data_IF_221816995890
#
_entry.id   IF_221816995890
#
_cell.length_a   1.000
_cell.length_b   1.000
_cell.length_c   1.000
_cell.angle_alpha   90.00
_cell.angle_beta   90.00
_cell.angle_gamma   90.00
#
_symmetry.space_group_name_H-M   'P 1'
#
loop_
_entity.id
_entity.type
_entity.pdbx_description
1 polymer ?
#
# COMPACT_ATOMS: atom_id res chain seq x y z
N UNK A 1 7.90 7.12 58.35
CA UNK A 1 7.68 6.14 57.39
C UNK A 1 6.61 6.54 56.77
N UNK A 2 5.64 6.71 56.70
CA UNK A 2 4.86 7.09 55.48
C UNK A 2 4.73 8.12 54.34
N UNK A 3 6.10 8.96 54.71
CA UNK A 3 6.46 9.80 53.47
C UNK A 3 7.06 9.33 52.21
N UNK A 4 7.72 8.19 52.88
CA UNK A 4 8.81 7.66 52.39
C UNK A 4 8.26 6.18 51.10
N UNK A 5 6.96 6.11 51.59
CA UNK A 5 6.16 5.15 50.92
C UNK A 5 5.20 5.86 49.89
N UNK A 6 5.19 7.07 49.91
CA UNK A 6 4.58 7.73 49.30
C UNK A 6 5.12 8.22 47.88
N UNK A 7 6.61 8.73 48.46
CA UNK A 7 7.56 8.96 47.32
C UNK A 7 7.90 7.81 46.43
N UNK A 8 7.88 6.77 46.85
CA UNK A 8 8.26 5.42 46.37
C UNK A 8 7.08 5.17 45.50
N UNK A 9 6.21 5.28 45.65
CA UNK A 9 4.63 5.02 44.85
C UNK A 9 4.97 6.10 43.87
N UNK A 10 4.84 7.31 44.31
CA UNK A 10 5.13 8.50 42.62
C UNK A 10 6.34 8.27 42.10
N UNK A 11 7.32 8.00 42.81
CA UNK A 11 8.44 6.90 41.63
C UNK A 11 8.10 5.86 40.44
N UNK A 12 7.64 5.30 41.57
CA UNK A 12 6.39 3.97 40.48
C UNK A 12 5.92 4.27 39.19
N UNK A 13 4.95 5.58 39.60
CA UNK A 13 4.37 6.38 38.37
C UNK A 13 4.81 6.87 37.81
N UNK A 14 5.58 7.62 38.01
CA UNK A 14 6.97 7.74 37.00
C UNK A 14 7.76 6.71 36.37
N UNK A 15 8.24 5.98 36.43
CA UNK A 15 8.98 5.27 36.05
C UNK A 15 8.19 4.21 34.77
N UNK A 16 6.77 4.07 35.58
CA UNK A 16 5.53 3.94 34.59
C UNK A 16 5.10 4.58 33.31
N UNK A 17 4.81 5.64 33.97
CA UNK A 17 4.77 6.70 32.42
C UNK A 17 6.43 7.05 31.90
N UNK A 18 7.12 6.62 31.70
CA UNK A 18 8.77 6.85 31.22
C UNK A 18 8.68 5.95 30.20
N UNK A 19 8.08 4.39 30.97
CA UNK A 19 8.30 2.93 30.23
C UNK A 19 7.40 3.05 29.22
N UNK A 20 6.92 4.26 28.55
CA UNK A 20 5.86 4.30 27.16
C UNK A 20 6.96 3.65 26.00
N UNK A 21 6.75 2.87 24.80
CA UNK A 21 8.29 2.45 23.93
C UNK A 21 8.05 3.32 22.88
N UNK A 22 9.12 4.22 22.94
CA UNK A 22 9.33 5.65 22.41
C UNK A 22 9.81 4.46 20.66
N UNK A 23 9.01 3.90 20.61
CA UNK A 23 8.62 3.53 19.00
C UNK A 23 8.02 3.80 17.90
N UNK A 24 6.71 4.64 18.30
CA UNK A 24 5.91 5.00 16.79
C UNK A 24 7.19 5.79 16.59
N UNK A 25 8.03 5.79 15.58
CA UNK A 25 8.28 6.73 14.54
C UNK A 25 7.66 7.07 13.38
N UNK A 26 6.47 7.87 14.08
CA UNK A 26 5.84 8.46 13.01
C UNK A 26 6.06 9.21 11.92
N UNK A 27 6.15 8.34 10.86
CA UNK A 27 6.55 8.81 9.43
C UNK A 27 5.63 9.52 8.82
N UNK A 28 5.12 10.29 9.29
CA UNK A 28 3.66 10.91 8.17
C UNK A 28 3.62 10.11 8.09
N UNK A 29 2.46 10.19 6.55
CA UNK A 29 1.81 9.13 5.80
C UNK A 29 2.97 8.94 4.57
N UNK A 30 3.55 7.56 4.75
CA UNK A 30 3.71 6.83 3.93
C UNK A 30 3.29 5.96 2.46
N UNK A 31 3.44 6.19 1.53
CA UNK A 31 3.35 5.16 0.35
C UNK A 31 4.38 4.71 0.20
N UNK A 32 4.36 3.58 -0.67
CA UNK A 32 4.85 2.53 -1.07
C UNK A 32 4.72 1.75 -2.47
N UNK A 33 5.60 1.78 -3.74
CA UNK A 33 5.14 0.83 -5.01
C UNK A 33 5.48 -0.96 -4.49
N UNK A 34 4.42 -1.67 -4.87
CA UNK A 34 4.38 -2.70 -5.24
C UNK A 34 4.33 -3.29 -6.25
N UNK A 35 4.87 -4.63 -6.33
CA UNK A 35 4.81 -5.83 -7.54
C UNK A 35 5.74 -5.61 -8.92
N UNK A 36 6.99 -5.24 -8.18
CA UNK A 36 7.81 -4.90 -9.44
C UNK A 36 9.24 -6.11 -9.52
N UNK A 37 9.39 -7.15 -8.03
CA UNK A 37 10.36 -8.16 -7.43
C UNK A 37 9.58 -9.14 -6.70
N UNK A 38 8.78 -10.18 -7.61
CA UNK A 38 8.10 -10.96 -7.09
C UNK A 38 8.65 -11.88 -6.18
N UNK A 39 10.44 -12.44 -6.30
CA UNK A 39 11.32 -13.06 -5.41
C UNK A 39 11.40 -12.47 -3.76
N UNK A 40 11.56 -11.07 -3.68
CA UNK A 40 12.02 -10.05 -2.61
C UNK A 40 11.10 -9.32 -2.34
N UNK A 41 9.85 -8.94 -2.81
CA UNK A 41 8.93 -8.29 -1.79
C UNK A 41 7.82 -8.13 -0.76
N UNK A 42 8.10 -9.92 -1.56
CA UNK A 42 6.46 -10.78 -0.60
C UNK A 42 5.52 -10.48 -0.84
N UNK A 43 3.88 -10.62 -0.37
CA UNK A 43 2.17 -10.36 -0.75
C UNK A 43 2.33 -9.63 -0.32
N UNK A 44 1.36 -8.76 -0.97
CA UNK A 44 0.53 -7.51 -1.12
C UNK A 44 0.07 -7.31 0.10
N UNK A 45 -0.50 -8.72 1.26
CA UNK A 45 -0.92 -8.12 2.69
C UNK A 45 0.58 -8.68 3.48
N UNK A 46 1.35 -9.33 3.36
CA UNK A 46 2.74 -8.52 3.92
C UNK A 46 3.23 -7.40 3.83
N UNK A 47 3.17 -6.38 2.89
CA UNK A 47 3.50 -5.26 2.77
C UNK A 47 2.64 -4.56 3.99
N UNK A 48 1.67 -5.01 3.67
CA UNK A 48 0.13 -4.11 4.93
C UNK A 48 0.49 -4.53 6.04
N UNK A 49 1.18 -5.38 6.50
CA UNK A 49 0.83 -6.36 7.83
C UNK A 49 2.39 -5.29 8.42
N UNK A 50 3.01 -5.00 7.70
CA UNK A 50 4.13 -4.10 8.59
C UNK A 50 3.72 -3.29 9.10
N UNK A 51 2.47 -2.33 8.81
CA UNK A 51 2.17 -1.34 9.57
C UNK A 51 3.14 -0.11 9.79
N UNK A 52 3.57 0.31 8.24
CA UNK A 52 4.90 0.94 7.83
C UNK A 52 4.11 1.87 6.91
N UNK A 53 3.34 1.73 6.07
CA UNK A 53 2.75 2.00 5.13
C UNK A 53 1.02 2.40 5.16
N UNK A 54 0.68 3.85 4.82
CA UNK A 54 -0.85 4.32 4.99
C UNK A 54 -1.45 3.97 3.75
N UNK A 55 -0.33 4.18 2.30
CA UNK A 55 -0.51 3.94 1.08
C UNK A 55 0.26 2.57 0.20
N UNK A 56 -0.43 1.74 -0.69
CA UNK A 56 0.39 0.76 -1.32
C UNK A 56 0.17 1.09 -2.64
N UNK A 57 0.79 1.06 -3.75
CA UNK A 57 0.32 1.72 -4.96
C UNK A 57 1.01 0.26 -5.41
N UNK A 58 -0.24 -0.60 -6.72
CA UNK A 58 -0.02 -1.43 -6.87
C UNK A 58 0.60 -1.30 -8.66
N UNK A 59 1.89 -1.24 -9.38
CA UNK A 59 2.34 -1.48 -9.79
C UNK A 59 2.57 -2.75 -11.15
N UNK A 60 2.74 -2.40 -12.72
CA UNK A 60 1.93 -1.10 -13.11
C UNK A 60 0.96 -1.60 -14.16
N UNK A 61 -0.10 -0.89 -14.29
CA UNK A 61 -1.16 -1.38 -15.61
C UNK A 61 -0.55 -0.52 -16.76
N UNK A 62 0.20 -1.73 -17.68
CA UNK A 62 1.14 -1.17 -18.17
C UNK A 62 1.43 -1.34 -19.72
N UNK A 63 0.09 -1.51 -20.07
CA UNK A 63 -0.71 -1.77 -21.74
C UNK A 63 -2.02 -1.06 -21.49
N UNK A 64 -2.01 -0.03 -22.91
CA UNK A 64 -3.38 0.76 -22.69
C UNK A 64 -2.81 1.84 -23.64
N UNK A 65 -4.43 1.87 -24.47
CA UNK A 65 -4.62 2.87 -25.31
C UNK A 65 -4.04 2.75 -27.02
N UNK A 66 -3.05 2.17 -27.09
CA UNK A 66 -2.83 2.05 -28.65
C UNK A 66 -3.70 1.12 -29.52
N UNK A 67 -4.33 0.65 -29.18
CA UNK A 67 -5.44 -0.32 -29.15
C UNK A 67 -6.86 -0.57 -28.34
N UNK A 68 -7.89 -0.18 -28.68
CA UNK A 68 -8.88 -0.81 -28.06
C UNK A 68 -9.34 -2.22 -27.48
N UNK A 69 -9.45 -2.11 -26.32
CA UNK A 69 -9.32 -3.93 -25.46
C UNK A 69 -8.13 -4.57 -25.14
N UNK A 70 -6.78 -3.89 -25.99
CA UNK A 70 -5.48 -4.63 -25.34
C UNK A 70 -5.17 -3.66 -23.71
N UNK A 71 -5.67 -4.51 -23.12
CA UNK A 71 -4.88 -3.54 -21.63
C UNK A 71 -3.98 -4.79 -21.03
N UNK A 72 -3.29 -4.60 -20.04
CA UNK A 72 -2.24 -5.37 -19.53
C UNK A 72 -1.68 -4.56 -18.08
N UNK A 73 -1.85 -5.77 -16.95
CA UNK A 73 -1.53 -5.34 -15.74
C UNK A 73 0.16 -6.22 -15.95
N UNK A 74 1.06 -5.45 -15.29
CA UNK A 74 2.29 -6.43 -15.03
C UNK A 74 2.68 -5.97 -13.84
N UNK A 75 2.26 -7.35 -12.78
CA UNK A 75 2.98 -7.09 -11.27
C UNK A 75 4.23 -8.40 -11.08
N UNK A 76 5.19 -8.51 -12.27
CA UNK A 76 6.16 -8.92 -11.96
C UNK A 76 6.60 -10.23 -11.65
N UNK A 77 5.06 -10.81 -12.10
CA UNK A 77 4.85 -12.54 -11.65
C UNK A 77 4.62 -12.54 -10.96
N UNK A 78 3.89 -11.60 -9.59
CA UNK A 78 3.04 -11.92 -8.48
C UNK A 78 1.66 -12.85 -8.80
N UNK A 79 1.02 -13.43 -8.37
CA UNK A 79 -0.12 -14.35 -8.06
C UNK A 79 -0.85 -13.69 -8.23
N UNK A 80 -1.41 -13.00 -9.30
CA UNK A 80 -2.52 -12.31 -9.71
C UNK A 80 -4.07 -12.51 -8.79
N UNK A 81 -4.39 -13.67 -8.48
CA UNK A 81 -5.43 -14.31 -7.90
C UNK A 81 -5.49 -14.58 -6.60
N UNK A 82 -4.38 -13.55 -5.92
CA UNK A 82 -4.58 -13.57 -4.22
C UNK A 82 -4.54 -12.22 -4.39
N UNK A 83 -3.97 -11.45 -5.23
CA UNK A 83 -4.13 -9.86 -4.47
C UNK A 83 -5.34 -9.26 -4.58
N UNK A 84 -6.60 -9.55 -5.03
CA UNK A 84 -7.84 -9.46 -4.71
C UNK A 84 -8.12 -9.56 -3.19
N UNK A 85 -7.91 -10.85 -2.42
CA UNK A 85 -7.75 -11.01 -1.16
C UNK A 85 -7.18 -10.26 -0.31
N UNK A 86 -5.55 -10.04 -0.53
CA UNK A 86 -4.97 -8.98 -0.08
C UNK A 86 -5.48 -7.48 0.34
N UNK A 87 -5.95 -6.92 -1.46
CA UNK A 87 -6.53 -5.71 -1.52
C UNK A 87 -7.51 -5.39 -0.05
N UNK A 88 -8.61 -6.70 0.05
CA UNK A 88 -9.35 -6.46 0.84
C UNK A 88 -9.09 -6.53 2.12
N UNK A 89 -7.83 -6.99 2.80
CA UNK A 89 -6.60 -7.28 4.06
C UNK A 89 -6.49 -5.79 4.10
N UNK A 90 -5.53 -4.68 3.27
CA UNK A 90 -5.24 -4.02 3.10
C UNK A 90 -6.00 -2.86 3.82
N UNK A 91 -7.38 -2.90 3.34
CA UNK A 91 -8.55 -1.89 3.40
C UNK A 91 -8.57 -2.32 4.73
N UNK A 92 -8.88 -3.47 5.20
CA UNK A 92 -9.71 -3.50 6.41
C UNK A 92 -8.82 -3.09 7.42
N UNK A 93 -7.87 -2.49 7.67
CA UNK A 93 -6.32 -1.89 8.11
C UNK A 93 -5.84 -0.92 7.84
N UNK A 94 -6.85 0.20 7.02
CA UNK A 94 -6.65 1.16 6.71
C UNK A 94 -5.61 2.01 5.98
N UNK A 95 -5.19 0.64 4.88
CA UNK A 95 -4.13 0.72 4.16
C UNK A 95 -5.19 1.18 2.76
N UNK A 96 -4.60 2.71 2.24
CA UNK A 96 -5.22 2.63 1.35
C UNK A 96 -4.56 2.13 -0.27
N UNK A 97 -5.23 1.77 -1.01
CA UNK A 97 -4.93 0.60 -2.08
C UNK A 97 -4.90 1.49 -3.12
N UNK A 98 -3.65 1.58 -4.27
CA UNK A 98 -4.20 2.47 -5.64
C UNK A 98 -3.30 1.27 -6.40
N UNK A 99 -4.00 1.34 -7.87
CA UNK A 99 -2.94 1.32 -9.10
C UNK A 99 -2.39 2.26 -10.00
N UNK A 100 -1.31 1.96 -10.20
CA UNK A 100 -0.39 3.35 -10.68
C UNK A 100 -0.37 2.38 -12.66
N UNK A 101 -0.50 3.26 -13.50
CA UNK A 101 -0.81 3.25 -14.40
C UNK A 101 0.30 3.48 -15.84
N UNK A 102 0.80 3.05 -16.20
CA UNK A 102 2.36 3.59 -16.87
C UNK A 102 3.36 2.76 -16.73
N UNK A 103 4.44 3.28 -16.03
CA UNK A 103 5.59 2.87 -15.59
C UNK A 103 6.56 2.55 -16.90
N UNK A 104 7.82 2.06 -16.38
CA UNK A 104 8.91 2.44 -17.43
C UNK A 104 8.52 0.97 -18.50
N UNK A 105 8.26 1.75 -19.49
CA UNK A 105 8.00 0.57 -20.83
C UNK A 105 7.85 1.86 -21.96
N UNK A 106 7.33 1.14 -23.24
CA UNK A 106 6.14 2.11 -24.10
C UNK A 106 5.10 1.40 -24.60
N UNK A 107 4.49 0.57 -23.70
CA UNK A 107 3.27 -0.53 -24.37
C UNK A 107 2.06 0.46 -23.82
N UNK A 108 2.18 1.80 -23.87
CA UNK A 108 1.03 2.39 -23.45
C UNK A 108 1.11 4.02 -24.22
N UNK A 109 0.08 4.55 -24.27
CA UNK A 109 -0.38 6.23 -25.03
C UNK A 109 -1.52 6.31 -24.79
N UNK A 110 -1.91 7.45 -24.99
CA UNK A 110 -3.62 8.13 -24.77
C UNK A 110 -3.57 9.17 -26.28
N UNK A 111 -3.32 8.41 -27.40
CA UNK A 111 -3.41 9.52 -28.49
C UNK A 111 -4.23 10.09 -28.78
N UNK A 112 -5.82 10.07 -28.64
CA UNK A 112 -7.22 10.67 -28.54
C UNK A 112 -7.88 10.59 -27.16
N UNK A 113 -9.01 11.38 -27.12
CA UNK A 113 -10.10 11.65 -26.16
C UNK A 113 -10.76 10.39 -25.95
N UNK A 114 -10.60 9.64 -27.11
CA UNK A 114 -11.88 8.26 -27.36
C UNK A 114 -10.47 6.99 -26.50
N UNK A 115 -9.42 7.04 -27.12
CA UNK A 115 -8.27 6.50 -26.09
C UNK A 115 -8.48 6.27 -24.91
N UNK A 116 -8.43 7.72 -24.26
CA UNK A 116 -8.63 8.11 -22.92
C UNK A 116 -9.98 7.27 -22.20
N UNK A 117 -11.09 7.80 -23.25
CA UNK A 117 -12.58 7.22 -21.91
C UNK A 117 -12.03 5.91 -22.80
N UNK A 118 -12.06 4.64 -23.48
CA UNK A 118 -11.99 3.24 -23.28
C UNK A 118 -11.17 2.86 -22.46
N UNK A 119 -9.68 3.52 -21.74
CA UNK A 119 -8.83 3.23 -20.84
C UNK A 119 -9.64 3.12 -19.40
N UNK A 120 -10.40 4.48 -19.29
CA UNK A 120 -11.18 5.06 -18.20
C UNK A 120 -12.14 4.63 -17.93
N UNK A 121 -13.12 3.14 -18.86
CA UNK A 121 -14.10 2.60 -18.48
C UNK A 121 -13.71 1.29 -18.40
N UNK A 122 -12.05 1.03 -19.10
CA UNK A 122 -11.44 -0.29 -18.75
C UNK A 122 -11.37 -0.56 -17.29
N UNK A 123 -10.39 0.87 -16.95
CA UNK A 123 -10.35 0.37 -15.29
C UNK A 123 -11.25 0.76 -14.72
N UNK A 124 -12.65 1.91 -14.61
CA UNK A 124 -13.87 1.27 -13.72
C UNK A 124 -14.07 0.51 -13.62
N UNK A 125 -14.49 -0.28 -14.75
CA UNK A 125 -15.33 -2.05 -14.65
C UNK A 125 -14.14 -3.22 -14.25
N UNK A 126 -12.72 -2.80 -14.06
CA UNK A 126 -11.94 -4.13 -13.94
C UNK A 126 -11.39 -4.10 -12.67
N UNK A 127 -11.46 -2.63 -11.73
CA UNK A 127 -10.87 -2.82 -10.94
C UNK A 127 -11.41 -1.78 -9.70
N UNK A 128 -12.72 -0.58 -10.26
CA UNK A 128 -13.37 0.12 -9.05
C UNK A 128 -14.49 -0.48 -9.36
#
# INVERSE_FOLDING_TARGET
>A
QYDMMGLLSLLLVVVSCLAAPATADWYGPLAVYWGRHKDYEGSLREACDTGRYNTVIITFYSVFGYVKGRYGLDISGHPVAAVGADIKHCQSKGVQVLLSIGGQGGGYSLPSSQSAADVADNLWNAYL
#
